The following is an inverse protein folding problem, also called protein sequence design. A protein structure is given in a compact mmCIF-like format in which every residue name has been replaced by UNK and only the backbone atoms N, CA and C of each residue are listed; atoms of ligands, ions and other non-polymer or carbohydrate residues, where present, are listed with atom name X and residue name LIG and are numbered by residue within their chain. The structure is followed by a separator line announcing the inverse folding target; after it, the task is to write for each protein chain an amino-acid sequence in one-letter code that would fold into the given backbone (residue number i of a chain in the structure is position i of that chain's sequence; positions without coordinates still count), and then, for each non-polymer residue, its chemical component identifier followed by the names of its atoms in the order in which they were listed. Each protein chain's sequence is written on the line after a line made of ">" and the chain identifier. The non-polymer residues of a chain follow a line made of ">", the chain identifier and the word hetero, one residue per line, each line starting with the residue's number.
data_IF_869710417167
#
_entry.id   IF_869710417167
#
_cell.length_a   1.000
_cell.length_b   1.000
_cell.length_c   1.000
_cell.angle_alpha   90.00
_cell.angle_beta   90.00
_cell.angle_gamma   90.00
#
_symmetry.space_group_name_H-M   'P 1'
#
loop_
_entity.id
_entity.type
_entity.pdbx_description
1 polymer ?
#
# COMPACT_ATOMS: atom_id res chain seq x y z
N UNK A 1 69.69 -28.32 23.93
CA UNK A 1 70.28 -27.37 25.01
C UNK A 1 69.69 -26.21 23.91
N UNK A 2 68.67 -25.14 23.90
CA UNK A 2 68.55 -24.38 23.37
C UNK A 2 67.26 -24.06 21.68
N UNK A 3 66.45 -23.71 21.50
CA UNK A 3 66.16 -22.44 21.87
C UNK A 3 64.36 -22.90 21.45
N UNK A 4 63.55 -22.10 22.72
CA UNK A 4 62.20 -21.80 22.26
C UNK A 4 61.93 -20.37 21.71
N UNK A 5 61.48 -20.21 20.57
CA UNK A 5 61.13 -19.16 20.45
C UNK A 5 59.32 -18.83 19.69
N UNK A 6 58.68 -18.14 20.47
CA UNK A 6 56.95 -18.01 20.52
C UNK A 6 56.97 -16.30 19.57
N UNK A 7 56.17 -15.75 19.28
CA UNK A 7 56.13 -14.56 18.96
C UNK A 7 56.34 -14.03 17.59
N UNK A 8 55.82 -13.63 17.15
CA UNK A 8 54.94 -12.14 16.25
C UNK A 8 53.80 -12.58 15.09
N UNK A 9 53.12 -11.85 15.63
CA UNK A 9 51.75 -11.61 14.82
C UNK A 9 52.04 -11.17 13.09
N UNK A 10 50.94 -11.54 12.63
CA UNK A 10 50.62 -10.76 11.67
C UNK A 10 48.59 -10.99 11.39
N UNK A 11 47.99 -9.81 12.17
CA UNK A 11 46.55 -9.62 11.91
C UNK A 11 46.07 -9.13 10.68
N UNK A 12 46.07 -10.07 10.03
CA UNK A 12 45.43 -9.53 8.60
C UNK A 12 43.89 -8.77 8.54
N UNK A 13 44.08 -7.81 9.28
CA UNK A 13 43.39 -6.46 8.58
C UNK A 13 42.84 -6.85 7.15
N UNK A 14 41.81 -7.08 6.99
CA UNK A 14 41.10 -7.02 5.54
C UNK A 14 39.94 -5.53 5.52
N UNK A 15 41.01 -5.09 5.65
CA UNK A 15 40.15 -3.59 5.04
C UNK A 15 39.01 -3.66 4.29
N UNK A 16 38.37 -2.65 4.50
CA UNK A 16 36.66 -2.81 3.88
C UNK A 16 37.38 -1.98 2.48
N UNK A 17 36.92 -3.18 1.34
CA UNK A 17 35.83 -2.30 0.20
C UNK A 17 34.97 -2.49 0.22
N UNK A 18 34.14 -1.59 0.72
CA UNK A 18 32.92 -1.05 0.72
C UNK A 18 33.05 -0.15 -0.52
N UNK A 19 32.57 -1.21 -1.50
CA UNK A 19 31.68 -0.69 -2.56
C UNK A 19 31.26 -0.04 -2.53
N UNK A 20 31.00 1.52 -2.84
CA UNK A 20 29.62 2.03 -3.46
C UNK A 20 29.40 1.72 -4.43
N UNK A 21 28.68 0.46 -4.38
CA UNK A 21 27.45 0.33 -5.45
C UNK A 21 26.96 1.52 -6.13
N UNK A 22 27.23 1.74 -6.52
CA UNK A 22 26.86 3.02 -7.98
C UNK A 22 25.31 2.56 -7.65
N UNK A 23 24.72 2.88 -6.74
CA UNK A 23 22.98 2.72 -6.98
C UNK A 23 22.56 3.03 -7.88
N UNK A 24 22.08 2.20 -8.82
CA UNK A 24 21.19 2.92 -9.86
C UNK A 24 20.27 3.63 -9.60
N UNK A 25 20.13 5.00 -9.99
CA UNK A 25 19.25 6.50 -9.50
C UNK A 25 17.83 5.32 -9.00
N UNK A 26 17.22 5.95 -7.81
CA UNK A 26 16.12 5.36 -7.51
C UNK A 26 14.99 5.44 -8.68
N UNK A 27 13.96 4.03 -9.35
CA UNK A 27 12.97 5.21 -10.36
C UNK A 27 11.93 5.52 -10.01
N UNK A 28 12.15 6.99 -10.32
CA UNK A 28 11.00 7.99 -9.89
C UNK A 28 9.64 7.37 -10.12
N UNK A 29 8.93 7.13 -9.18
CA UNK A 29 7.37 6.90 -8.99
C UNK A 29 6.79 8.04 -9.08
N UNK A 30 5.80 8.69 -9.84
CA UNK A 30 5.05 9.48 -9.75
C UNK A 30 3.24 8.95 -10.20
N UNK A 31 2.59 9.46 -9.59
CA UNK A 31 0.89 9.12 -9.57
C UNK A 31 0.76 8.76 -10.98
N UNK A 32 1.13 9.72 -11.96
CA UNK A 32 1.22 10.19 -13.82
C UNK A 32 1.83 9.09 -14.24
N UNK A 33 2.86 8.83 -13.73
CA UNK A 33 3.34 7.86 -14.92
C UNK A 33 3.29 6.42 -14.22
N UNK A 34 2.78 6.40 -13.14
CA UNK A 34 2.50 4.63 -12.73
C UNK A 34 0.29 4.73 -13.70
N UNK A 35 -0.08 5.61 -13.35
CA UNK A 35 -1.32 5.95 -14.57
C UNK A 35 -1.28 5.64 -15.99
N UNK A 36 -0.10 6.33 -16.39
CA UNK A 36 0.29 5.91 -17.99
C UNK A 36 1.13 4.30 -18.25
N UNK A 37 1.52 3.67 -17.29
CA UNK A 37 1.98 2.37 -17.35
C UNK A 37 0.43 1.85 -16.99
N UNK A 38 0.22 1.58 -16.52
CA UNK A 38 -1.84 0.91 -15.95
C UNK A 38 -2.26 1.20 -17.44
N UNK A 39 -2.36 2.12 -17.98
CA UNK A 39 -3.07 2.21 -19.39
C UNK A 39 -2.30 1.39 -20.52
N UNK A 40 -0.67 1.32 -20.37
CA UNK A 40 -0.10 0.70 -21.16
C UNK A 40 -0.55 -0.91 -21.69
N UNK A 41 -0.08 -1.05 -20.29
CA UNK A 41 -0.13 -2.73 -19.72
C UNK A 41 -1.36 -3.40 -18.95
N UNK A 42 -2.28 -2.75 -18.99
CA UNK A 42 -3.33 -3.09 -17.99
C UNK A 42 -2.96 -3.63 -16.56
N UNK A 43 -3.90 -4.23 -15.54
CA UNK A 43 -3.51 -3.96 -14.21
C UNK A 43 -2.97 -6.13 -14.44
N UNK A 44 -2.91 -6.52 -15.12
CA UNK A 44 -2.34 -7.86 -14.73
C UNK A 44 -0.45 -7.67 -15.32
N UNK A 45 -0.40 -6.87 -15.95
CA UNK A 45 0.63 -5.93 -16.72
C UNK A 45 2.22 -5.48 -15.62
N UNK A 46 1.36 -5.13 -14.34
CA UNK A 46 1.97 -4.53 -13.51
C UNK A 46 2.93 -5.25 -12.64
N UNK A 47 3.79 -4.41 -12.07
CA UNK A 47 5.00 -5.13 -10.91
C UNK A 47 4.59 -5.08 -9.77
N UNK A 48 4.87 -5.76 -8.60
CA UNK A 48 4.08 -6.28 -7.30
C UNK A 48 4.11 -5.19 -6.56
N UNK A 49 5.52 -4.24 -6.42
CA UNK A 49 5.16 -3.13 -5.54
C UNK A 49 4.49 -1.43 -6.30
N UNK A 50 4.08 -1.72 -7.58
CA UNK A 50 3.25 -0.93 -8.30
C UNK A 50 1.71 -1.04 -8.26
N UNK A 51 1.88 -2.35 -8.36
CA UNK A 51 0.22 -2.68 -7.85
C UNK A 51 -0.08 -2.54 -6.21
N UNK A 52 0.46 -2.90 -5.29
CA UNK A 52 0.34 -2.50 -3.81
C UNK A 52 0.01 -0.75 -3.96
N UNK A 53 1.18 0.19 -4.75
CA UNK A 53 1.34 1.25 -4.56
C UNK A 53 -0.08 1.66 -5.26
N UNK A 54 -0.94 1.41 -6.69
CA UNK A 54 -1.77 1.44 -7.00
C UNK A 54 -3.38 1.36 -6.27
N UNK A 55 -3.03 0.52 -5.42
CA UNK A 55 -4.18 -0.18 -5.00
C UNK A 55 -4.61 0.61 -3.23
N UNK A 56 -3.20 0.69 -2.82
CA UNK A 56 -3.03 1.12 -1.37
C UNK A 56 -3.42 2.93 -1.51
N UNK A 57 -3.24 4.29 -3.00
CA UNK A 57 -3.12 5.02 -3.08
C UNK A 57 -4.91 5.24 -3.41
N UNK A 58 -4.89 4.40 -4.45
CA UNK A 58 -6.41 4.40 -4.80
C UNK A 58 -7.04 4.22 -3.58
N UNK A 59 -7.24 3.88 -2.51
CA UNK A 59 -8.11 3.24 -1.20
C UNK A 59 -7.82 4.36 -0.50
N UNK A 60 -7.02 5.63 -0.47
CA UNK A 60 -6.44 6.97 0.50
C UNK A 60 -6.99 7.58 -0.34
N UNK A 61 -7.04 7.90 -1.63
CA UNK A 61 -7.56 8.89 -2.36
C UNK A 61 -9.12 9.32 -2.75
N UNK A 62 -9.88 7.18 -2.75
CA UNK A 62 -10.97 7.33 -2.55
C UNK A 62 -11.78 8.04 -0.80
N UNK A 63 -11.23 7.15 0.04
CA UNK A 63 -11.35 7.84 1.14
C UNK A 63 -11.65 9.11 1.54
N UNK A 64 -10.23 10.02 1.09
CA UNK A 64 -10.30 11.52 0.87
C UNK A 64 -11.45 12.31 0.43
N UNK A 65 -11.92 11.76 -1.16
CA UNK A 65 -12.45 12.58 -1.63
C UNK A 65 -13.86 11.88 -1.04
N UNK A 66 -14.27 11.11 -0.51
CA UNK A 66 -16.01 11.14 0.34
C UNK A 66 -16.07 9.81 1.00
N UNK A 67 -14.91 9.36 1.61
CA UNK A 67 -15.09 8.52 2.81
C UNK A 67 -14.98 7.36 1.92
N UNK A 68 -15.10 6.09 2.56
CA UNK A 68 -14.62 4.52 2.13
C UNK A 68 -15.70 3.92 2.01
N UNK A 69 -17.12 4.65 1.80
CA UNK A 69 -18.24 4.16 1.18
C UNK A 69 -17.49 4.52 -0.44
N UNK A 70 -16.90 5.95 -1.02
CA UNK A 70 -16.78 6.07 -1.90
C UNK A 70 -15.36 4.85 -2.94
N UNK A 71 -14.96 4.38 -1.89
CA UNK A 71 -13.91 3.61 -2.73
C UNK A 71 -15.17 2.12 -3.30
N UNK A 72 -15.68 1.75 -2.40
CA UNK A 72 -16.60 0.64 -2.66
C UNK A 72 -17.72 1.33 -3.80
N UNK A 73 -18.38 2.46 -4.21
CA UNK A 73 -19.30 2.98 -5.01
C UNK A 73 -18.34 3.34 -6.40
N UNK A 74 -17.00 3.45 -6.59
CA UNK A 74 -16.54 3.85 -8.02
C UNK A 74 -15.08 2.80 -7.50
N UNK A 75 -14.23 3.15 -9.02
CA UNK A 75 -13.70 1.73 -9.45
C UNK A 75 -12.54 1.58 -8.06
N UNK A 76 -12.33 1.77 -7.10
CA UNK A 76 -11.09 1.26 -6.11
C UNK A 76 -11.37 -0.17 -5.88
N UNK A 77 -13.02 -0.49 -5.68
CA UNK A 77 -13.33 -2.02 -5.29
C UNK A 77 -13.19 -3.10 -6.44
N UNK A 78 -12.58 -2.66 -7.45
CA UNK A 78 -12.68 -3.33 -8.74
C UNK A 78 -11.60 -4.24 -7.80
N UNK A 79 -10.82 -3.73 -7.21
CA UNK A 79 -9.48 -4.74 -6.99
C UNK A 79 -9.42 -5.11 -5.29
N UNK A 80 -10.40 -4.83 -4.93
CA UNK A 80 -10.80 -5.18 -3.56
C UNK A 80 -10.17 -6.01 -2.69
N UNK A 81 -9.92 -7.09 -3.30
CA UNK A 81 -8.68 -8.32 -2.84
C UNK A 81 -7.47 -8.13 -2.52
N UNK A 82 -7.49 -7.40 -3.60
CA UNK A 82 -5.55 -7.22 -4.14
C UNK A 82 -5.34 -5.71 -2.85
N UNK A 83 -5.87 -4.53 -2.57
CA UNK A 83 -6.56 -4.04 -1.74
C UNK A 83 -6.07 -4.04 0.04
N UNK A 84 -6.96 -5.34 -0.14
CA UNK A 84 -6.95 -5.59 1.39
C UNK A 84 -5.11 -6.33 1.67
N UNK A 85 -5.08 -7.21 0.64
CA UNK A 85 -3.37 -7.82 0.45
C UNK A 85 -2.19 -6.76 0.32
N UNK A 86 -2.44 -5.94 -0.31
CA UNK A 86 -1.25 -4.64 0.03
C UNK A 86 -1.86 -3.85 1.59
N UNK A 87 -2.35 -3.35 1.69
CA UNK A 87 -3.00 -3.07 2.66
C UNK A 87 -2.02 -4.01 4.17
N UNK A 88 -2.17 -5.49 3.85
CA UNK A 88 -1.95 -5.86 4.57
C UNK A 88 -0.13 -6.37 4.84
N UNK A 89 0.05 -6.23 3.48
CA UNK A 89 1.66 -6.30 3.33
C UNK A 89 2.21 -5.12 3.45
N UNK A 90 1.88 -3.71 3.77
CA UNK A 90 2.31 -2.77 4.90
C UNK A 90 2.00 -2.89 6.75
N UNK A 91 1.42 -3.99 6.77
CA UNK A 91 1.13 -4.48 7.95
C UNK A 91 -0.04 -2.93 8.70
N UNK A 92 -0.71 -2.40 7.61
CA UNK A 92 -1.41 -1.62 8.44
C UNK A 92 -3.14 -1.77 8.90
N UNK A 93 -2.90 -2.51 9.71
CA UNK A 93 -3.83 -3.15 10.56
C UNK A 93 -5.12 -2.15 10.73
N UNK A 94 -5.13 -0.99 10.91
CA UNK A 94 -6.08 -0.25 11.11
C UNK A 94 -6.82 -0.26 10.12
N UNK A 95 -6.86 0.13 8.73
CA UNK A 95 -6.89 0.19 7.62
C UNK A 95 -7.51 -0.95 6.98
N UNK A 96 -6.92 -2.49 7.02
CA UNK A 96 -7.11 -3.42 7.18
C UNK A 96 -9.10 -3.48 7.70
N UNK A 97 -8.94 -3.54 8.93
CA UNK A 97 -10.09 -3.57 9.80
C UNK A 97 -11.13 -2.70 9.44
N UNK A 98 -10.95 -1.91 9.30
CA UNK A 98 -12.00 -0.74 8.41
C UNK A 98 -12.54 -0.89 7.05
N UNK A 99 -11.68 -1.66 6.52
CA UNK A 99 -12.28 -1.90 4.61
C UNK A 99 -12.85 -3.31 4.56
N UNK A 100 -12.75 -4.26 5.85
CA UNK A 100 -13.00 -5.12 5.84
C UNK A 100 -14.65 -4.88 6.48
N UNK A 101 -14.35 -4.14 7.52
CA UNK A 101 -15.75 -4.15 8.30
C UNK A 101 -16.75 -3.22 7.38
N UNK A 102 -16.61 -2.30 6.15
CA UNK A 102 -17.34 -1.93 5.55
C UNK A 102 -17.53 -2.84 4.20
N UNK A 103 -16.49 -4.06 3.65
CA UNK A 103 -16.86 -4.67 2.76
C UNK A 103 -17.78 -5.96 3.05
N UNK A 104 -17.66 -6.39 4.64
CA UNK A 104 -18.86 -7.16 5.09
C UNK A 104 -20.21 -6.73 5.67
N UNK A 105 -20.48 -5.23 4.75
CA UNK A 105 -21.59 -5.14 4.58
C UNK A 105 -22.55 -5.57 3.27
N UNK A 106 -21.58 -5.90 2.22
CA UNK A 106 -22.25 -6.72 0.82
C UNK A 106 -22.66 -7.66 1.43
N UNK A 107 -22.24 -8.37 2.27
CA UNK A 107 -22.63 -10.31 2.60
C UNK A 107 -21.35 -10.88 2.65
N UNK A 108 -21.57 -12.13 2.07
CA UNK A 108 -20.45 -13.02 1.64
C UNK A 108 -19.17 -12.98 0.73
N UNK A 109 -19.27 -11.56 0.04
CA UNK A 109 -18.68 -11.55 -0.86
C UNK A 109 -18.90 -9.64 -1.53
N UNK A 110 -18.18 -8.79 -1.58
CA UNK A 110 -18.37 -8.10 -2.64
C UNK A 110 -18.09 -8.06 -3.92
N UNK A 111 -19.54 -7.44 -4.81
CA UNK A 111 -19.49 -7.79 -5.76
C UNK A 111 -18.35 -7.20 -6.84
N UNK A 112 -17.95 -7.60 -8.01
CA UNK A 112 -16.71 -7.27 -8.51
C UNK A 112 -17.20 -5.97 -9.87
N UNK A 113 -18.81 -6.00 -9.88
CA UNK A 113 -19.02 -5.10 -11.08
C UNK A 113 -19.25 -3.75 -10.21
N UNK A 114 -19.42 -2.43 -10.40
CA UNK A 114 -20.03 -1.27 -9.92
C UNK A 114 -21.03 -1.76 -10.06
N UNK A 115 -22.10 -1.60 -10.36
CA UNK A 115 -23.56 -1.96 -11.06
C UNK A 115 -23.88 -2.27 -9.53
N UNK A 116 -23.44 -3.87 -9.81
CA UNK A 116 -24.13 -4.86 -7.98
C UNK A 116 -23.88 -4.32 -7.25
N UNK A 117 -22.20 -3.82 -7.02
CA UNK A 117 -22.12 -2.77 -5.24
C UNK A 117 -23.04 -1.05 -5.56
N UNK A 118 -23.14 -0.36 -6.61
CA UNK A 118 -24.29 0.31 -6.21
C UNK A 118 -25.31 0.22 -5.94
N UNK A 119 -25.94 -1.01 -6.18
CA UNK A 119 -27.34 -1.43 -5.85
C UNK A 119 -27.90 -1.71 -4.57
N UNK A 120 -26.50 -2.52 -3.91
CA UNK A 120 -26.37 -2.67 -2.71
C UNK A 120 -26.03 -1.68 -1.69
N UNK A 121 -25.75 -0.62 -1.99
CA UNK A 121 -25.11 0.62 -1.60
C UNK A 121 -26.16 1.82 -1.26
N UNK A 122 -26.91 1.86 -2.74
CA UNK A 122 -28.43 2.43 -2.65
C UNK A 122 -29.03 1.89 -1.82
N UNK A 123 -29.07 0.57 -1.39
CA UNK A 123 -30.67 0.31 -0.06
C UNK A 123 -30.14 0.39 1.30
N UNK A 124 -29.24 1.11 1.25
CA UNK A 124 -28.66 1.15 2.33
C UNK A 124 -29.61 2.38 3.09
N UNK A 125 -29.36 2.19 4.63
CA UNK A 125 -30.51 3.33 5.31
C UNK A 125 -29.25 4.00 5.61
N UNK A 126 -29.61 5.43 5.51
CA UNK A 126 -28.75 6.75 5.79
C UNK A 126 -28.72 6.78 6.97
N UNK A 127 -29.39 6.50 7.92
CA UNK A 127 -29.42 6.52 9.65
C UNK A 127 -29.07 4.75 10.27
N UNK A 128 -29.36 3.86 9.30
CA UNK A 128 -28.91 2.37 9.50
C UNK A 128 -27.80 2.20 10.20
N UNK A 129 -27.26 1.03 10.37
CA UNK A 129 -26.38 -0.05 10.60
C UNK A 129 -24.93 0.56 9.87
N UNK A 130 -25.49 0.96 8.32
CA UNK A 130 -24.73 0.53 7.16
C UNK A 130 -23.88 2.05 7.27
N UNK A 131 -24.90 3.13 7.71
CA UNK A 131 -24.12 4.35 8.07
C UNK A 131 -23.65 4.44 9.25
N UNK A 132 -23.83 4.01 9.98
CA UNK A 132 -22.85 4.14 11.00
C UNK A 132 -21.42 3.37 11.02
N UNK A 133 -21.70 2.19 10.06
CA UNK A 133 -20.64 1.71 10.27
C UNK A 133 -18.98 2.65 9.28
N UNK A 134 -19.89 2.98 8.32
CA UNK A 134 -19.13 4.22 7.28
C UNK A 134 -18.41 5.10 8.19
N UNK A 135 -19.38 5.89 8.98
CA UNK A 135 -19.04 7.30 9.78
C UNK A 135 -17.78 6.81 10.80
N UNK A 136 -17.91 5.43 11.38
CA UNK A 136 -17.10 5.29 12.41
C UNK A 136 -15.30 4.92 11.31
N UNK A 137 -15.96 4.25 10.42
CA UNK A 137 -14.27 3.96 9.58
C UNK A 137 -14.23 4.76 9.06
N UNK A 138 -14.66 6.06 8.57
CA UNK A 138 -14.10 7.35 8.02
C UNK A 138 -13.42 7.85 9.15
N UNK A 139 -14.01 8.34 10.25
CA UNK A 139 -13.25 9.25 11.66
C UNK A 139 -11.66 8.26 11.67
N UNK A 140 -11.74 6.68 11.54
CA UNK A 140 -10.97 5.92 11.82
C UNK A 140 -9.11 6.24 11.26
N UNK A 141 -10.17 6.20 9.75
CA UNK A 141 -8.84 6.32 8.68
C UNK A 141 -8.52 7.43 8.61
N UNK A 142 -9.14 8.72 8.91
CA UNK A 142 -8.81 10.02 8.57
C UNK A 142 -7.96 10.61 9.42
N UNK A 143 -7.81 10.31 11.19
CA UNK A 143 -6.59 9.81 11.68
C UNK A 143 -5.21 9.22 11.27
N UNK A 144 -5.76 7.83 10.88
CA UNK A 144 -4.53 6.95 10.46
C UNK A 144 -4.16 7.04 9.05
N UNK A 145 -4.26 8.15 8.30
CA UNK A 145 -3.80 8.15 7.08
C UNK A 145 -2.14 8.54 7.06
N UNK A 146 -1.95 9.79 8.18
CA UNK A 146 -0.50 10.11 7.95
C UNK A 146 0.19 9.24 8.03
N UNK A 147 0.30 8.16 9.16
CA UNK A 147 1.21 6.69 9.21
C UNK A 147 0.68 5.66 7.86
N UNK A 148 -0.21 5.53 7.37
CA UNK A 148 -0.47 4.89 6.30
C UNK A 148 0.37 5.07 5.24
N UNK A 149 0.35 6.69 4.75
CA UNK A 149 1.29 7.34 4.25
C UNK A 149 2.93 7.20 4.24
N UNK A 150 3.26 6.71 5.73
CA UNK A 150 4.42 6.32 5.86
C UNK A 150 5.20 5.31 5.89
N UNK A 151 3.89 3.86 5.61
CA UNK A 151 4.24 2.77 5.18
C UNK A 151 4.18 3.01 4.20
N UNK A 152 3.39 3.59 3.28
CA UNK A 152 3.81 3.26 2.00
C UNK A 152 4.91 3.46 1.44
N UNK A 153 4.99 5.14 1.90
CA UNK A 153 6.75 5.38 0.95
C UNK A 153 7.39 4.44 1.76
N UNK A 154 7.75 4.26 2.93
CA UNK A 154 8.93 3.49 3.16
C UNK A 154 8.96 2.25 2.58
N UNK A 155 7.78 1.89 2.11
CA UNK A 155 7.76 0.44 1.38
C UNK A 155 8.25 0.58 0.14
N UNK A 156 7.92 1.86 -0.62
CA UNK A 156 8.35 2.07 -1.85
C UNK A 156 9.82 2.47 -2.09
N UNK A 157 10.74 3.14 -1.56
CA UNK A 157 11.84 3.34 -0.95
C UNK A 157 12.39 1.65 -0.63
N UNK A 158 12.13 1.13 -0.20
CA UNK A 158 12.74 -0.17 0.18
C UNK A 158 12.76 -1.50 -1.34
N UNK A 159 12.03 -0.81 -1.93
CA UNK A 159 11.88 -1.33 -3.17
C UNK A 159 12.67 -0.88 -4.58
N UNK A 160 13.51 0.35 -4.38
CA UNK A 160 14.22 1.34 -4.91
C UNK A 160 13.67 2.17 -5.92
N UNK A 161 12.23 2.68 -5.50
CA UNK A 161 11.28 3.36 -5.90
C UNK A 161 11.77 5.09 -5.43
N UNK A 162 11.58 6.13 -5.80
CA UNK A 162 11.63 7.47 -5.30
C UNK A 162 10.13 7.84 -5.48
N UNK A 163 9.14 7.69 -4.21
CA UNK A 163 7.97 8.03 -4.49
C UNK A 163 7.25 9.77 -4.27
N UNK A 164 7.25 10.56 -5.73
CA UNK A 164 7.06 11.57 -5.58
C UNK A 164 5.64 11.88 -5.82
N UNK A 165 5.26 12.50 -4.44
CA UNK A 165 3.94 12.86 -4.31
C UNK A 165 3.27 14.09 -4.46
N UNK A 166 3.87 14.30 -5.35
CA UNK A 166 3.85 15.89 -6.43
C UNK A 166 2.77 16.94 -5.54
N UNK A 167 2.72 17.58 -4.58
CA UNK A 167 1.77 18.51 -3.81
C UNK A 167 2.14 19.62 -4.14
#
# INVERSE_FOLDING_TARGET
>A
MKVVRVQQCVLMLCLVAGGCRDSEPAVRMNWDGLWDKYHAVGYEGMEPPELLWLNTRAFIDSVNNGGVVSFFYNSGADHYSDTIVALSELKATVAVEKLRAVGDLFGSKVPSDLGGRNDIINSWDNQGREAKVCDSSDSELYDYFPELEKLLEAYLISHDFDPDYGF
#
